data_IF_526852180493
#
_entry.id   IF_526852180493
#
_cell.length_a   1.000
_cell.length_b   1.000
_cell.length_c   1.000
_cell.angle_alpha   90.00
_cell.angle_beta   90.00
_cell.angle_gamma   90.00
#
_symmetry.space_group_name_H-M   'P 1'
#
loop_
_entity.id
_entity.type
_entity.pdbx_description
1 polymer ?
#
# COMPACT_ATOMS: atom_id res chain seq x y z
N UNK A 1 21.79 -7.69 35.09
CA UNK A 1 21.16 -7.19 33.70
C UNK A 1 19.82 -8.00 33.76
N UNK A 2 18.63 -7.69 33.80
CA UNK A 2 17.46 -8.29 33.51
C UNK A 2 17.28 -8.30 32.15
N UNK A 3 17.15 -8.93 31.22
CA UNK A 3 16.81 -9.10 30.07
C UNK A 3 15.28 -9.66 30.36
N UNK A 4 14.66 -8.37 29.71
CA UNK A 4 12.96 -7.92 30.01
C UNK A 4 12.35 -9.25 29.01
N UNK A 5 11.42 -9.50 30.23
CA UNK A 5 10.51 -10.75 29.78
C UNK A 5 9.54 -10.44 28.82
N UNK A 6 8.95 -9.26 28.68
CA UNK A 6 7.71 -8.79 28.35
C UNK A 6 7.45 -8.53 27.18
N UNK A 7 8.70 -8.65 25.60
CA UNK A 7 8.16 -8.98 24.11
C UNK A 7 8.39 -10.07 23.97
N UNK A 8 6.93 -9.80 22.71
CA UNK A 8 6.56 -11.37 22.33
C UNK A 8 8.16 -11.81 21.25
N UNK A 9 8.09 -13.29 21.15
CA UNK A 9 9.00 -14.04 20.74
C UNK A 9 8.81 -14.07 19.27
N UNK A 10 9.84 -14.51 18.57
CA UNK A 10 9.43 -14.77 16.82
C UNK A 10 8.59 -15.99 17.08
N UNK A 11 9.09 -16.81 17.59
CA UNK A 11 8.38 -18.14 17.70
C UNK A 11 6.70 -18.18 18.22
N UNK A 12 6.66 -17.35 18.40
CA UNK A 12 4.66 -16.86 19.29
C UNK A 12 4.23 -16.29 18.15
N UNK A 13 5.21 -15.19 17.48
CA UNK A 13 4.75 -14.43 16.40
C UNK A 13 4.17 -15.35 15.45
N UNK A 14 5.18 -16.40 14.86
CA UNK A 14 4.65 -17.16 13.75
C UNK A 14 3.88 -18.05 14.04
N UNK A 15 3.76 -18.74 15.42
CA UNK A 15 2.82 -19.52 15.90
C UNK A 15 1.79 -18.56 15.55
N UNK A 16 1.37 -17.17 16.19
CA UNK A 16 0.16 -16.79 16.14
C UNK A 16 -0.52 -16.63 14.89
N UNK A 17 0.39 -16.27 13.80
CA UNK A 17 0.41 -16.21 12.55
C UNK A 17 0.31 -16.73 11.04
N UNK A 18 0.66 -18.15 11.93
CA UNK A 18 0.92 -18.90 10.74
C UNK A 18 -0.45 -19.65 9.64
N UNK A 19 -1.49 -19.17 10.07
CA UNK A 19 -2.53 -18.83 9.02
C UNK A 19 -2.66 -18.34 7.52
N UNK A 20 -1.91 -16.99 7.86
CA UNK A 20 -1.27 -15.81 7.20
C UNK A 20 -0.35 -16.00 6.53
N UNK A 21 1.08 -16.59 7.01
CA UNK A 21 2.45 -16.79 6.57
C UNK A 21 2.01 -18.14 5.86
N UNK A 22 1.40 -18.80 5.92
CA UNK A 22 1.01 -20.02 4.90
C UNK A 22 0.11 -20.06 3.78
N UNK A 23 -0.82 -18.92 3.68
CA UNK A 23 -1.29 -18.66 2.60
C UNK A 23 -0.41 -17.48 1.59
N UNK A 24 -0.01 -16.85 2.32
CA UNK A 24 1.38 -16.18 1.33
C UNK A 24 2.56 -17.20 0.50
N UNK A 25 3.14 -18.26 1.80
CA UNK A 25 3.55 -19.13 0.80
C UNK A 25 2.57 -20.22 -0.29
N UNK A 26 1.30 -20.20 -0.37
CA UNK A 26 0.48 -20.73 -1.30
C UNK A 26 0.46 -19.61 -2.60
N UNK A 27 -0.03 -18.45 -2.51
CA UNK A 27 0.13 -17.35 -2.74
C UNK A 27 1.80 -17.27 -4.24
N UNK A 28 2.47 -17.11 -2.93
CA UNK A 28 3.92 -17.51 -3.65
C UNK A 28 4.28 -18.83 -4.64
N UNK A 29 4.00 -19.88 -4.12
CA UNK A 29 4.45 -20.94 -5.27
C UNK A 29 3.16 -20.58 -6.47
N UNK A 30 2.00 -20.23 -6.27
CA UNK A 30 1.31 -20.30 -7.48
C UNK A 30 1.89 -18.94 -8.08
N UNK A 31 2.10 -17.85 -7.81
CA UNK A 31 2.90 -17.04 -8.61
C UNK A 31 3.91 -17.52 -9.12
N UNK A 32 4.94 -18.20 -8.46
CA UNK A 32 5.91 -18.96 -9.22
C UNK A 32 5.84 -20.11 -10.31
N UNK A 33 4.53 -20.73 -10.01
CA UNK A 33 4.20 -21.77 -10.85
C UNK A 33 3.26 -21.63 -12.70
N UNK A 34 2.18 -20.22 -12.02
CA UNK A 34 1.91 -19.53 -13.13
C UNK A 34 2.78 -19.13 -14.33
N UNK A 35 4.36 -18.76 -14.18
CA UNK A 35 5.41 -18.31 -14.70
C UNK A 35 5.73 -18.99 -15.87
N UNK A 36 5.38 -20.64 -15.57
CA UNK A 36 5.20 -21.62 -16.60
C UNK A 36 4.57 -22.10 -17.90
N UNK A 37 3.22 -21.20 -17.57
CA UNK A 37 2.09 -21.03 -18.57
C UNK A 37 2.12 -21.15 -19.58
N UNK A 38 1.76 -21.89 -20.44
CA UNK A 38 2.15 -22.00 -22.24
C UNK A 38 0.91 -20.82 -22.61
N UNK A 39 -0.22 -20.31 -22.10
CA UNK A 39 -0.91 -19.03 -22.23
C UNK A 39 -0.02 -17.86 -21.67
N UNK A 40 1.02 -17.05 -22.08
CA UNK A 40 1.65 -16.34 -21.39
C UNK A 40 0.97 -14.63 -20.92
N UNK A 41 -0.22 -14.78 -21.78
CA UNK A 41 -1.24 -13.39 -21.27
C UNK A 41 -1.39 -13.82 -19.77
N UNK A 42 -2.47 -14.91 -20.10
CA UNK A 42 -2.95 -15.49 -18.86
C UNK A 42 -2.34 -15.60 -17.40
N UNK A 43 -0.84 -16.06 -17.97
CA UNK A 43 0.56 -16.31 -16.93
C UNK A 43 0.60 -14.60 -16.57
N UNK A 44 1.08 -14.25 -17.02
CA UNK A 44 1.31 -12.76 -16.58
C UNK A 44 -0.19 -11.98 -15.64
N UNK A 45 -1.09 -12.20 -15.95
CA UNK A 45 -2.28 -11.63 -15.38
C UNK A 45 -2.26 -12.43 -13.78
N UNK A 46 -2.46 -13.56 -13.84
CA UNK A 46 -2.66 -14.57 -12.68
C UNK A 46 -1.25 -14.08 -11.97
N UNK A 47 -0.16 -14.14 -12.59
CA UNK A 47 1.14 -13.68 -10.94
C UNK A 47 1.00 -12.78 -10.60
N UNK A 48 0.43 -11.47 -11.52
CA UNK A 48 0.12 -10.35 -11.01
C UNK A 48 -0.65 -10.46 -10.32
N UNK A 49 -1.70 -10.80 -10.41
CA UNK A 49 -3.35 -11.28 -8.76
C UNK A 49 -2.55 -11.39 -7.97
N UNK A 50 -1.54 -12.86 -8.14
CA UNK A 50 -1.51 -13.39 -6.76
C UNK A 50 -0.21 -13.02 -6.10
N UNK A 51 0.73 -11.99 -6.60
CA UNK A 51 1.50 -10.87 -6.08
C UNK A 51 0.82 -9.89 -5.49
N UNK A 52 -0.19 -9.74 -5.57
CA UNK A 52 -1.24 -8.52 -5.33
C UNK A 52 -1.89 -8.97 -3.93
N UNK A 53 -2.20 -10.25 -3.81
CA UNK A 53 -2.27 -11.18 -2.67
C UNK A 53 -1.64 -11.29 -1.74
N UNK A 54 -0.17 -11.21 -2.00
CA UNK A 54 0.85 -11.55 -0.95
C UNK A 54 1.19 -10.36 -0.56
N UNK A 55 0.81 -9.08 -1.32
CA UNK A 55 1.49 -7.94 -0.43
C UNK A 55 0.69 -7.32 0.12
N UNK A 56 -0.81 -8.11 0.02
CA UNK A 56 -2.13 -7.92 1.13
C UNK A 56 -1.91 -8.28 2.63
N UNK A 57 -1.57 -9.62 2.15
CA UNK A 57 -1.05 -10.78 3.05
C UNK A 57 -0.13 -10.25 4.12
N UNK A 58 0.99 -9.30 3.07
CA UNK A 58 2.15 -9.24 4.12
C UNK A 58 1.98 -7.68 4.99
N UNK A 59 0.99 -6.94 4.11
CA UNK A 59 0.72 -5.95 4.71
C UNK A 59 -0.02 -6.06 6.23
N UNK A 60 -1.05 -7.25 5.68
CA UNK A 60 -1.85 -7.54 7.25
C UNK A 60 -0.77 -8.37 8.78
N UNK A 61 0.22 -9.05 7.86
CA UNK A 61 1.18 -9.47 9.10
C UNK A 61 2.14 -8.02 9.58
N UNK A 62 2.60 -7.36 8.68
CA UNK A 62 3.20 -6.09 9.70
C UNK A 62 1.87 -5.69 10.55
N UNK A 63 0.89 -5.24 10.28
CA UNK A 63 0.09 -4.85 11.13
C UNK A 63 -0.25 -5.35 12.40
N UNK A 64 0.10 -6.76 12.53
CA UNK A 64 0.16 -7.59 13.14
C UNK A 64 1.38 -7.89 14.31
N UNK A 65 2.42 -6.91 13.95
CA UNK A 65 3.62 -6.58 15.19
C UNK A 65 3.38 -5.84 15.98
N UNK A 66 3.81 -6.67 17.34
CA UNK A 66 3.38 -6.00 18.73
C UNK A 66 4.91 -4.82 18.82
N UNK A 67 4.37 -3.61 19.93
CA UNK A 67 5.21 -2.63 20.06
C UNK A 67 6.51 -3.32 20.53
N UNK A 68 6.38 -3.92 21.84
CA UNK A 68 7.48 -4.46 22.33
C UNK A 68 7.62 -6.06 21.93
N UNK A 69 9.09 -6.17 21.33
CA UNK A 69 9.65 -6.95 20.57
C UNK A 69 10.92 -7.74 21.17
N UNK A 70 11.13 -9.01 20.94
CA UNK A 70 12.21 -9.78 21.40
C UNK A 70 13.51 -9.35 20.36
N UNK A 71 14.64 -9.02 20.06
CA UNK A 71 16.12 -8.70 19.37
C UNK A 71 15.65 -9.60 18.15
N UNK A 72 15.16 -10.49 17.82
CA UNK A 72 14.70 -11.65 16.88
C UNK A 72 13.81 -11.33 16.12
N UNK A 73 12.81 -10.76 16.79
CA UNK A 73 11.10 -10.47 16.16
C UNK A 73 11.87 -8.69 15.42
N UNK A 74 12.53 -8.34 16.26
CA UNK A 74 12.94 -6.91 15.54
C UNK A 74 13.79 -6.84 14.28
N UNK A 75 14.48 -7.98 14.22
CA UNK A 75 15.06 -8.55 13.00
C UNK A 75 14.89 -8.65 11.55
N UNK A 76 13.43 -9.30 12.52
CA UNK A 76 12.10 -9.94 11.61
C UNK A 76 11.74 -8.75 11.01
N UNK A 77 11.27 -8.20 11.38
CA UNK A 77 10.24 -6.96 11.01
C UNK A 77 11.57 -6.06 10.23
N UNK A 78 12.44 -5.59 10.36
CA UNK A 78 13.63 -5.25 9.08
C UNK A 78 13.29 -6.14 7.92
N UNK A 79 13.48 -7.72 7.88
CA UNK A 79 13.78 -8.50 7.08
C UNK A 79 11.86 -8.55 6.32
N UNK A 80 11.07 -8.57 6.83
CA UNK A 80 9.59 -8.42 6.53
C UNK A 80 9.86 -6.84 5.62
N UNK A 81 10.41 -5.77 6.33
CA UNK A 81 10.05 -4.23 5.98
C UNK A 81 10.58 -4.33 4.32
N UNK A 82 11.61 -4.38 4.60
CA UNK A 82 12.90 -4.97 3.51
C UNK A 82 12.37 -5.39 2.15
N UNK A 83 12.19 -6.94 2.43
CA UNK A 83 11.47 -7.90 1.35
C UNK A 83 9.81 -7.67 0.85
N UNK A 84 8.77 -6.73 1.35
CA UNK A 84 8.47 -5.87 0.79
C UNK A 84 8.41 -5.16 -0.12
N UNK A 85 9.26 -4.48 0.59
CA UNK A 85 10.10 -3.37 -0.40
C UNK A 85 10.17 -3.44 -2.04
N UNK A 86 11.43 -4.41 -1.51
CA UNK A 86 12.15 -5.58 -3.21
C UNK A 86 10.70 -6.11 -3.74
N UNK A 87 9.63 -7.01 -3.37
CA UNK A 87 8.52 -7.61 -3.87
C UNK A 87 7.74 -6.44 -4.57
N UNK A 88 7.49 -5.08 -3.95
CA UNK A 88 6.53 -4.57 -4.78
C UNK A 88 7.72 -3.83 -5.83
N UNK A 89 8.77 -3.47 -5.33
CA UNK A 89 9.44 -2.83 -6.45
C UNK A 89 9.71 -3.81 -7.85
N UNK A 90 9.77 -5.49 -7.52
CA UNK A 90 9.74 -6.43 -8.39
C UNK A 90 8.70 -6.21 -9.34
N UNK A 91 7.18 -6.19 -8.56
CA UNK A 91 6.14 -6.21 -9.34
C UNK A 91 5.73 -4.76 -10.21
N UNK A 92 6.70 -3.81 -9.75
CA UNK A 92 6.45 -2.51 -10.45
C UNK A 92 7.50 -2.30 -11.74
N UNK A 93 8.50 -3.54 -11.80
CA UNK A 93 9.61 -4.21 -12.98
C UNK A 93 8.90 -4.80 -13.90
N UNK A 94 8.70 -5.83 -13.42
CA UNK A 94 8.19 -7.08 -14.05
C UNK A 94 6.97 -6.97 -15.04
N UNK A 95 5.98 -6.45 -14.23
CA UNK A 95 4.38 -6.11 -14.85
C UNK A 95 4.35 -4.64 -15.50
N UNK A 96 5.50 -4.15 -15.85
CA UNK A 96 6.01 -2.78 -16.69
C UNK A 96 4.41 -2.30 -17.76
N UNK A 97 4.32 -3.53 -18.27
CA UNK A 97 3.25 -3.44 -19.08
C UNK A 97 1.85 -2.18 -18.61
N UNK A 98 1.56 -3.23 -17.39
CA UNK A 98 0.55 -2.91 -16.95
C UNK A 98 0.65 -1.40 -15.79
N UNK A 99 1.68 -1.47 -15.20
CA UNK A 99 1.74 -0.31 -14.78
C UNK A 99 1.96 0.85 -16.01
N UNK A 100 2.61 0.82 -16.99
CA UNK A 100 2.79 1.80 -17.39
C UNK A 100 1.26 2.41 -18.05
N UNK A 101 0.15 1.71 -17.54
CA UNK A 101 -1.32 2.20 -18.25
C UNK A 101 -1.76 2.66 -16.74
N UNK A 102 -1.50 1.92 -15.70
CA UNK A 102 -2.11 2.38 -14.48
C UNK A 102 -1.36 2.64 -13.42
N UNK A 103 -0.27 2.96 -13.37
CA UNK A 103 0.67 3.71 -12.11
C UNK A 103 -0.12 4.93 -11.88
N UNK A 104 -0.85 6.14 -12.47
CA UNK A 104 -1.56 7.11 -12.23
C UNK A 104 -3.22 6.46 -10.87
N UNK A 105 -3.25 4.89 -10.81
CA UNK A 105 -4.21 4.54 -10.24
C UNK A 105 -3.72 4.74 -8.63
N UNK A 106 -2.78 4.03 -8.32
CA UNK A 106 -1.73 4.12 -6.86
C UNK A 106 -1.56 5.72 -6.51
N UNK A 107 -0.90 6.33 -7.66
CA UNK A 107 -0.36 7.87 -7.40
C UNK A 107 -1.97 8.43 -7.01
N UNK A 108 -2.57 8.23 -7.36
CA UNK A 108 -4.25 8.93 -7.39
C UNK A 108 -4.44 8.60 -5.63
N UNK A 109 -3.98 7.35 -5.13
CA UNK A 109 -4.54 7.28 -3.94
C UNK A 109 -3.79 7.45 -2.97
N UNK A 110 -2.24 8.07 -3.63
CA UNK A 110 -1.21 8.67 -2.88
C UNK A 110 -1.56 10.00 -2.18
N UNK A 111 -1.57 10.45 -3.43
CA UNK A 111 -2.23 12.30 -3.87
C UNK A 111 -3.17 12.13 -2.74
N UNK A 112 -4.87 11.47 -2.34
CA UNK A 112 -5.58 11.85 -2.12
C UNK A 112 -4.92 11.59 -0.59
N UNK A 113 -4.33 10.49 0.23
CA UNK A 113 -3.45 10.57 1.11
C UNK A 113 -3.07 11.92 2.11
N UNK A 114 -2.28 12.23 0.78
CA UNK A 114 -1.39 13.44 0.94
C UNK A 114 -1.81 14.82 1.33
N UNK A 115 -3.47 14.81 0.39
CA UNK A 115 -3.92 15.63 0.64
C UNK A 115 -4.54 15.94 1.88
N UNK A 116 -5.54 14.83 2.14
CA UNK A 116 -6.28 14.45 3.52
C UNK A 116 -5.18 14.78 4.17
N UNK A 117 -4.62 14.00 4.50
CA UNK A 117 -3.47 14.11 5.54
C UNK A 117 -3.22 16.01 6.05
N UNK A 118 -3.14 16.66 5.13
CA UNK A 118 -2.43 17.95 5.13
C UNK A 118 -3.34 18.73 5.43
N UNK A 119 -4.89 18.46 5.42
CA UNK A 119 -6.35 18.94 5.57
C UNK A 119 -6.60 19.14 6.73
N UNK A 120 -6.13 17.40 7.78
CA UNK A 120 -6.89 17.36 8.99
C UNK A 120 -6.39 18.44 9.83
N UNK A 121 -5.39 18.48 9.65
CA UNK A 121 -5.22 19.53 11.04
C UNK A 121 -5.54 20.83 11.12
N UNK A 122 -5.78 21.24 9.62
CA UNK A 122 -6.60 22.66 9.52
C UNK A 122 -8.04 22.45 9.15
N UNK A 123 -8.52 21.52 9.42
CA UNK A 123 -10.02 20.94 9.92
C UNK A 123 -10.59 21.42 11.46
N UNK A 124 -9.52 21.33 11.97
CA UNK A 124 -9.62 21.85 13.79
C UNK A 124 -10.14 23.31 13.81
N UNK A 125 -9.40 24.07 12.82
CA UNK A 125 -9.45 25.87 12.91
C UNK A 125 -11.35 26.10 13.04
N UNK A 126 -11.38 27.02 14.23
CA UNK A 126 -12.93 27.66 14.17
C UNK A 126 -13.82 27.70 13.04
N UNK A 127 -13.53 28.60 12.12
CA UNK A 127 -14.09 29.19 11.06
C UNK A 127 -14.66 27.97 10.13
N UNK A 128 -13.34 27.31 9.75
CA UNK A 128 -13.60 26.11 9.28
C UNK A 128 -14.70 24.86 9.75
N UNK A 129 -14.36 24.81 11.24
CA UNK A 129 -15.67 23.75 11.77
C UNK A 129 -17.18 24.62 11.80
N UNK A 130 -17.05 26.28 12.03
CA UNK A 130 -18.05 27.13 11.71
C UNK A 130 -18.63 26.95 10.55
N UNK A 131 -18.12 26.54 9.24
CA UNK A 131 -18.43 27.13 8.04
C UNK A 131 -18.74 25.46 7.35
N UNK A 132 -18.28 24.05 7.98
CA UNK A 132 -18.92 22.78 7.75
C UNK A 132 -19.57 22.38 8.63
N UNK A 133 -20.29 23.09 9.81
CA UNK A 133 -21.06 22.28 10.82
C UNK A 133 -20.66 21.30 11.54
N UNK A 134 -19.26 21.48 12.23
CA UNK A 134 -19.39 20.09 12.67
C UNK A 134 -19.30 20.00 14.14
N UNK A 135 -20.15 19.14 14.09
CA UNK A 135 -20.86 19.06 15.73
C UNK A 135 -22.48 19.90 15.86
N UNK A 136 -22.73 19.89 14.80
CA UNK A 136 -24.19 20.61 14.64
C UNK A 136 -24.84 20.12 13.76
N UNK A 137 -26.29 19.84 13.97
CA UNK A 137 -27.10 18.99 12.90
C UNK A 137 -26.93 19.83 11.37
N UNK A 138 -26.69 19.32 10.58
CA UNK A 138 -25.55 19.92 9.25
C UNK A 138 -26.98 20.18 8.40
N UNK A 139 -27.08 21.17 7.57
CA UNK A 139 -28.30 21.72 6.55
C UNK A 139 -27.45 21.25 5.51
N UNK A 140 -28.79 21.34 3.93
CA UNK A 140 -27.96 21.04 2.95
C UNK A 140 -27.41 21.77 2.73
N UNK A 141 -26.85 22.60 2.25
CA UNK A 141 -25.65 23.19 1.94
C UNK A 141 -24.72 22.96 2.57
N UNK A 142 -24.10 22.31 3.88
CA UNK A 142 -23.18 22.03 4.59
C UNK A 142 -22.53 20.30 4.11
N UNK A 143 -23.75 19.80 3.87
CA UNK A 143 -23.66 18.54 3.33
C UNK A 143 -23.09 18.40 1.78
N UNK A 144 -23.76 19.52 0.69
CA UNK A 144 -23.18 20.29 -0.46
C UNK A 144 -21.88 20.24 -0.59
N UNK A 145 -21.73 20.96 0.46
CA UNK A 145 -19.84 21.53 0.60
C UNK A 145 -19.25 20.37 1.03
N UNK A 146 -19.48 19.47 2.09
CA UNK A 146 -18.81 18.77 1.80
C UNK A 146 -18.45 17.55 0.90
N UNK A 147 -19.60 17.55 -0.02
CA UNK A 147 -19.45 16.61 -1.24
C UNK A 147 -18.67 17.26 -2.62
N UNK A 148 -18.53 18.49 -2.50
CA UNK A 148 -17.95 19.52 -3.38
C UNK A 148 -16.58 19.00 -2.57
N UNK A 149 -15.61 19.80 -1.62
CA UNK A 149 -14.39 19.59 -1.35
C UNK A 149 -13.83 17.81 -1.83
N UNK A 150 -14.87 16.89 -1.65
CA UNK A 150 -14.41 15.55 -1.92
C UNK A 150 -14.00 15.45 -3.12
N UNK A 151 -15.17 15.82 -4.18
CA UNK A 151 -14.72 16.16 -5.37
C UNK A 151 -13.76 16.95 -5.80
N UNK A 152 -13.52 18.13 -5.52
CA UNK A 152 -12.07 18.72 -5.56
C UNK A 152 -10.68 18.04 -5.17
N UNK A 153 -10.92 17.43 -4.03
CA UNK A 153 -9.65 16.71 -3.63
C UNK A 153 -9.73 15.53 -4.49
N UNK A 154 -10.25 14.69 -5.06
CA UNK A 154 -10.50 13.23 -6.01
C UNK A 154 -9.49 13.89 -6.87
N UNK A 155 -10.69 15.14 -7.64
CA UNK A 155 -10.14 15.35 -9.28
C UNK A 155 -8.90 15.52 -9.00
N UNK A 156 -8.36 17.14 -8.06
CA UNK A 156 -7.23 17.33 -7.91
C UNK A 156 -6.08 16.05 -7.76
N UNK A 157 -6.09 15.43 -7.11
CA UNK A 157 -5.60 13.96 -6.65
C UNK A 157 -5.51 12.95 -7.96
N UNK A 158 -6.33 13.01 -8.53
CA UNK A 158 -6.47 12.23 -9.81
C UNK A 158 -5.63 13.23 -11.36
N UNK A 159 -5.70 14.47 -10.81
CA UNK A 159 -4.85 15.54 -11.70
C UNK A 159 -3.54 15.28 -11.82
N UNK A 160 -3.33 15.50 -10.61
CA UNK A 160 -1.63 15.61 -10.02
C UNK A 160 -0.92 14.04 -10.46
N UNK A 161 -1.72 13.03 -10.14
CA UNK A 161 -1.05 11.18 -10.64
C UNK A 161 -1.16 11.05 -11.62
N UNK A 162 -1.85 11.72 -12.68
CA UNK A 162 -1.57 11.29 -14.09
C UNK A 162 -0.93 12.37 -14.50
N UNK A 163 -0.40 13.72 -14.13
CA UNK A 163 0.90 14.63 -14.44
C UNK A 163 2.09 13.76 -14.03
N UNK A 164 2.17 13.31 -12.67
CA UNK A 164 3.33 12.61 -11.97
C UNK A 164 3.40 10.83 -12.41
N UNK A 165 2.45 10.55 -12.93
CA UNK A 165 2.92 9.02 -13.89
C UNK A 165 3.91 9.36 -14.80
N UNK A 166 3.73 10.44 -15.86
CA UNK A 166 4.55 10.25 -16.88
C UNK A 166 5.85 10.36 -16.32
N UNK A 167 6.67 11.37 -15.60
CA UNK A 167 8.02 11.16 -15.44
C UNK A 167 8.01 9.84 -14.75
N UNK A 168 7.57 10.09 -13.64
CA UNK A 168 7.72 7.77 -13.11
C UNK A 168 7.79 6.86 -14.04
N UNK A 169 6.87 6.95 -15.03
CA UNK A 169 6.90 5.63 -15.61
C UNK A 169 8.26 6.25 -16.62
N UNK A 170 8.75 6.97 -17.52
CA UNK A 170 10.31 7.28 -17.62
C UNK A 170 11.57 6.89 -16.87
N UNK A 171 11.34 7.27 -15.76
CA UNK A 171 12.49 7.15 -14.64
C UNK A 171 12.76 5.14 -14.39
N UNK A 172 10.87 4.08 -13.86
CA UNK A 172 10.54 2.81 -14.10
C UNK A 172 11.31 2.15 -15.81
N UNK A 173 10.62 3.06 -16.88
CA UNK A 173 11.89 2.27 -17.92
C UNK A 173 13.14 2.34 -17.97
N UNK A 174 13.55 3.31 -17.71
CA UNK A 174 14.98 3.58 -17.64
C UNK A 174 15.57 2.58 -16.67
N UNK A 175 15.13 2.01 -15.01
CA UNK A 175 15.86 1.44 -14.48
C UNK A 175 15.31 -0.04 -15.30
N UNK A 176 14.23 -0.78 -15.62
CA UNK A 176 13.95 -1.66 -16.61
C UNK A 176 15.06 -1.80 -17.35
N UNK A 177 15.25 -0.97 -18.50
CA UNK A 177 16.20 -1.19 -19.22
C UNK A 177 17.94 -1.46 -18.93
N UNK A 178 17.86 -0.51 -17.98
CA UNK A 178 19.46 -0.69 -16.89
C UNK A 178 19.73 -2.48 -16.21
N UNK A 179 18.79 -2.95 -16.17
CA UNK A 179 18.37 -4.63 -15.56
C UNK A 179 18.35 -5.56 -16.72
N UNK A 180 18.14 -4.83 -17.69
CA UNK A 180 18.38 -6.12 -18.96
C UNK A 180 19.57 -6.17 -19.77
#
# INVERSE_FOLDING_TARGET
MSIDKDGMSLKEFINENHSLLSAMAIFATIAALLGNLPIRWMGIVLSFISIAGIVIIWHEIKSQLPEKMSPKLFIFRYILLWGLGALIFYWLLEFRDIWHVFLFVPLTILFMYVIISTIQPIREWKIIRYVFGIGKEKNRFQKALKILVIAVVAYSSLYLAALFSVPINVILDGIKNAFR
#
